data_IF_617352095465
#
_entry.id   IF_617352095465
#
_cell.length_a   1.000
_cell.length_b   1.000
_cell.length_c   1.000
_cell.angle_alpha   90.00
_cell.angle_beta   90.00
_cell.angle_gamma   90.00
#
_symmetry.space_group_name_H-M   'P 1'
#
loop_
_entity.id
_entity.type
_entity.pdbx_description
1 polymer ?
#
# COMPACT_ATOMS: atom_id res chain seq x y z
N UNK A 1 -4.06 10.14 28.81
CA UNK A 1 -2.85 9.51 28.34
C UNK A 1 -2.49 11.04 27.68
N UNK A 2 -1.07 10.89 28.01
CA UNK A 2 -0.21 12.06 26.70
C UNK A 2 0.17 11.77 25.86
N UNK A 3 0.36 12.76 24.41
CA UNK A 3 0.65 11.73 23.30
C UNK A 3 1.78 10.79 23.95
N UNK A 4 3.09 11.57 24.44
CA UNK A 4 4.09 10.87 24.97
C UNK A 4 3.72 9.02 25.28
N UNK A 5 3.08 9.02 27.06
CA UNK A 5 2.22 7.53 27.05
C UNK A 5 2.04 7.01 26.14
N UNK A 6 1.35 7.57 25.34
CA UNK A 6 1.10 6.48 24.01
C UNK A 6 2.15 6.15 23.59
N UNK A 7 3.27 6.73 22.69
CA UNK A 7 4.12 6.48 22.18
C UNK A 7 4.97 5.38 22.81
N UNK A 8 5.09 5.54 24.29
CA UNK A 8 5.79 4.74 25.25
C UNK A 8 5.26 3.13 24.86
N UNK A 9 3.95 3.16 25.14
CA UNK A 9 2.83 2.20 25.10
C UNK A 9 3.15 1.55 23.49
N UNK A 10 3.02 2.14 22.48
CA UNK A 10 2.89 2.09 21.16
C UNK A 10 4.45 1.01 21.14
N UNK A 11 5.54 1.58 21.54
CA UNK A 11 6.85 1.25 21.22
C UNK A 11 7.03 -0.34 22.26
N UNK A 12 6.78 -0.26 23.21
CA UNK A 12 6.72 -1.22 24.56
C UNK A 12 5.86 -2.71 23.71
N UNK A 13 4.62 -2.64 23.37
CA UNK A 13 3.74 -3.46 22.61
C UNK A 13 4.63 -4.02 21.41
N UNK A 14 4.88 -2.67 20.45
CA UNK A 14 5.99 -3.39 18.96
C UNK A 14 6.53 -4.14 19.55
N UNK A 15 7.69 -3.66 20.54
CA UNK A 15 8.87 -4.37 21.12
C UNK A 15 8.75 -5.75 21.46
N UNK A 16 7.57 -6.32 22.13
CA UNK A 16 7.33 -7.36 22.40
C UNK A 16 6.85 -8.17 21.51
N UNK A 17 6.33 -7.62 20.49
CA UNK A 17 5.62 -8.53 19.28
C UNK A 17 7.00 -8.66 18.49
N UNK A 18 8.27 -8.27 18.67
CA UNK A 18 8.95 -8.23 17.46
C UNK A 18 9.51 -9.69 18.21
N UNK A 19 9.62 -9.53 19.63
CA UNK A 19 10.02 -11.45 20.33
C UNK A 19 9.26 -11.98 20.18
N UNK A 20 7.84 -11.98 19.94
CA UNK A 20 7.33 -12.98 20.27
C UNK A 20 6.38 -13.75 18.86
N UNK A 21 6.34 -12.36 17.71
CA UNK A 21 6.15 -13.03 16.34
C UNK A 21 6.67 -13.79 15.34
N UNK A 22 6.70 -14.46 15.03
CA UNK A 22 7.49 -15.90 13.87
C UNK A 22 8.23 -14.91 13.10
N UNK A 23 8.72 -15.16 11.50
CA UNK A 23 8.88 -15.35 10.68
C UNK A 23 8.14 -15.08 9.46
N UNK A 24 7.93 -14.38 8.47
CA UNK A 24 7.77 -14.39 7.41
C UNK A 24 7.42 -15.68 7.27
N UNK A 25 8.38 -16.63 6.66
CA UNK A 25 8.56 -17.79 6.35
C UNK A 25 7.47 -18.75 7.85
N UNK A 26 7.80 -18.68 8.46
CA UNK A 26 7.07 -19.80 9.57
C UNK A 26 5.73 -19.18 10.29
N UNK A 27 5.04 -18.06 9.27
CA UNK A 27 4.01 -17.54 9.78
C UNK A 27 2.55 -17.77 8.83
N UNK A 28 1.15 -18.52 9.19
CA UNK A 28 -0.14 -18.28 7.98
C UNK A 28 0.12 -17.22 7.49
N UNK A 29 -0.65 -17.09 6.24
CA UNK A 29 -0.61 -15.97 5.19
C UNK A 29 -1.79 -14.89 6.14
N UNK A 30 -1.71 -13.59 6.06
CA UNK A 30 -2.51 -13.05 6.56
C UNK A 30 -2.46 -12.67 8.13
N UNK A 31 -1.58 -13.27 8.39
CA UNK A 31 -1.17 -12.84 10.07
C UNK A 31 -0.15 -12.08 10.43
N UNK A 32 0.24 -11.45 11.62
CA UNK A 32 1.31 -10.20 11.84
C UNK A 32 2.37 -11.34 12.05
N UNK A 33 3.67 -11.06 11.27
CA UNK A 33 4.83 -11.49 11.44
C UNK A 33 6.18 -10.58 11.93
N UNK A 34 6.69 -11.12 12.88
CA UNK A 34 8.34 -10.35 13.04
C UNK A 34 8.30 -8.52 12.28
N UNK A 35 8.18 -9.25 10.81
CA UNK A 35 8.54 -8.10 10.27
C UNK A 35 7.75 -7.00 10.00
N UNK A 36 6.08 -7.26 10.32
CA UNK A 36 5.05 -6.14 10.65
C UNK A 36 5.36 -5.67 11.76
N UNK A 37 5.95 -6.25 12.78
CA UNK A 37 5.99 -5.36 13.98
C UNK A 37 7.27 -4.59 14.18
N UNK A 38 8.00 -5.46 13.34
CA UNK A 38 9.18 -4.05 12.91
C UNK A 38 9.10 -3.07 12.20
N UNK A 39 8.42 -3.10 11.34
CA UNK A 39 7.87 -2.15 10.66
C UNK A 39 7.15 -0.94 11.31
N UNK A 40 5.96 -1.62 12.01
CA UNK A 40 5.58 -0.65 13.00
C UNK A 40 6.02 0.20 13.57
N UNK A 41 7.17 -1.00 14.50
CA UNK A 41 8.12 0.03 15.63
C UNK A 41 8.83 1.38 14.95
N UNK A 42 9.67 0.79 13.77
CA UNK A 42 10.22 1.59 12.52
C UNK A 42 9.60 2.93 12.37
N UNK A 43 8.06 2.51 11.86
CA UNK A 43 7.73 4.22 11.94
C UNK A 43 7.03 4.60 12.59
N UNK A 44 7.23 4.19 13.78
CA UNK A 44 6.73 4.94 15.33
C UNK A 44 8.04 6.08 15.52
N UNK A 45 9.32 5.00 15.11
CA UNK A 45 10.57 5.67 15.36
C UNK A 45 10.77 7.02 14.10
N UNK A 46 10.41 7.04 13.02
CA UNK A 46 10.56 8.05 11.77
C UNK A 46 9.83 8.92 12.58
N UNK A 47 8.44 8.48 12.76
CA UNK A 47 7.40 9.69 12.95
C UNK A 47 7.65 10.63 14.59
N UNK A 48 8.91 10.00 15.50
CA UNK A 48 9.50 10.53 16.26
C UNK A 48 11.05 11.12 16.55
N UNK A 49 11.24 11.07 14.86
CA UNK A 49 12.55 11.49 14.39
C UNK A 49 13.63 10.90 15.37
N UNK A 50 13.35 9.44 15.84
CA UNK A 50 14.45 8.52 16.12
C UNK A 50 14.96 7.76 15.22
N UNK A 51 15.67 8.47 14.09
CA UNK A 51 16.73 7.97 13.13
C UNK A 51 17.08 6.54 12.93
N UNK A 52 18.36 6.91 13.84
CA UNK A 52 18.87 5.50 14.47
C UNK A 52 18.18 4.54 14.65
N UNK A 53 17.67 4.31 15.93
CA UNK A 53 16.58 3.13 16.04
C UNK A 53 15.90 2.68 15.28
N UNK A 54 14.96 3.63 14.06
CA UNK A 54 14.48 3.43 13.26
C UNK A 54 15.39 2.50 11.89
N UNK A 55 16.29 2.96 11.66
CA UNK A 55 17.19 2.43 10.64
C UNK A 55 17.88 1.14 11.33
N UNK A 56 17.90 0.89 12.87
CA UNK A 56 18.08 -0.25 13.23
C UNK A 56 17.33 -1.56 13.26
N UNK A 57 16.14 -1.46 14.07
CA UNK A 57 14.22 -1.96 13.56
C UNK A 57 14.16 -2.34 12.19
N UNK A 58 14.11 -1.25 11.06
CA UNK A 58 13.59 -1.44 10.09
C UNK A 58 15.00 -2.52 8.78
N UNK A 59 16.05 -2.61 9.47
CA UNK A 59 17.02 -3.32 8.78
C UNK A 59 16.79 -5.13 9.32
N UNK A 60 15.77 -5.42 9.85
CA UNK A 60 15.31 -6.12 10.53
C UNK A 60 14.20 -6.97 9.88
N UNK A 61 13.68 -6.56 8.87
CA UNK A 61 12.61 -6.78 7.83
C UNK A 61 12.98 -7.50 7.19
N UNK A 62 13.28 -8.72 6.87
CA UNK A 62 13.93 -9.82 6.72
C UNK A 62 12.78 -10.46 5.92
N UNK A 63 13.12 -10.91 4.70
CA UNK A 63 12.29 -12.07 3.85
C UNK A 63 11.16 -11.67 2.95
N UNK A 64 11.26 -10.45 2.67
CA UNK A 64 10.22 -9.97 2.09
C UNK A 64 11.30 -8.88 0.59
N UNK A 65 10.33 -9.20 -0.16
CA UNK A 65 11.15 -8.70 -1.98
C UNK A 65 10.18 -7.66 -2.59
N UNK A 66 10.58 -6.71 -3.43
CA UNK A 66 9.90 -6.16 -4.31
C UNK A 66 9.68 -6.80 -4.94
N UNK A 67 8.13 -6.51 -5.79
CA UNK A 67 7.60 -7.54 -6.48
C UNK A 67 8.13 -7.31 -8.19
N UNK A 68 8.33 -7.76 -9.17
CA UNK A 68 9.15 -7.25 -9.99
C UNK A 68 8.59 -6.23 -10.66
N UNK A 69 7.30 -6.25 -11.46
CA UNK A 69 6.38 -5.20 -11.77
C UNK A 69 5.64 -4.26 -10.64
N UNK A 70 5.44 -2.90 -10.74
CA UNK A 70 4.74 -2.74 -9.50
C UNK A 70 3.25 -2.86 -9.41
N UNK A 71 2.83 -3.32 -10.78
CA UNK A 71 0.88 -3.78 -11.33
C UNK A 71 1.12 -5.17 -10.61
N UNK A 72 1.99 -6.05 -10.38
CA UNK A 72 1.87 -7.44 -9.60
C UNK A 72 1.59 -7.18 -8.11
N UNK A 73 1.72 -6.10 -7.47
CA UNK A 73 1.78 -5.61 -6.18
C UNK A 73 0.08 -5.81 -6.26
N UNK A 74 -0.63 -5.21 -7.05
CA UNK A 74 -2.14 -5.16 -6.66
C UNK A 74 -2.67 -6.08 -7.01
N UNK A 75 -2.42 -7.44 -8.00
CA UNK A 75 -2.75 -8.56 -8.22
C UNK A 75 -3.74 -9.34 -7.27
N UNK A 76 -4.89 -9.83 -7.17
CA UNK A 76 -5.64 -10.80 -6.41
C UNK A 76 -5.08 -11.83 -6.29
N UNK A 77 -4.58 -12.96 -7.73
CA UNK A 77 -3.36 -13.98 -6.94
C UNK A 77 -1.88 -13.74 -5.96
N UNK A 78 -1.62 -12.14 -5.77
CA UNK A 78 -0.51 -11.54 -5.08
C UNK A 78 -0.52 -11.60 -4.02
N UNK A 79 -1.99 -11.90 -3.21
CA UNK A 79 -2.30 -11.24 -2.00
C UNK A 79 -1.19 -12.38 -0.84
N UNK A 80 -0.69 -11.67 0.43
CA UNK A 80 0.17 -11.50 1.07
C UNK A 80 1.45 -12.35 0.34
N UNK A 81 1.82 -12.01 -1.04
CA UNK A 81 2.69 -11.99 -2.10
C UNK A 81 3.97 -11.16 -1.32
N UNK A 82 5.54 -11.67 -2.03
CA UNK A 82 6.85 -11.45 -1.18
C UNK A 82 7.21 -9.79 -0.75
N UNK A 83 6.39 -8.80 -1.34
CA UNK A 83 6.00 -7.78 -1.09
C UNK A 83 5.54 -7.21 -0.01
N UNK A 84 4.36 -8.00 0.45
CA UNK A 84 3.33 -7.80 1.42
C UNK A 84 4.03 -7.87 3.00
N UNK A 85 3.97 -6.99 3.51
CA UNK A 85 4.35 -7.14 5.04
C UNK A 85 2.98 -7.35 5.64
N UNK A 86 1.93 -6.49 5.62
CA UNK A 86 0.78 -6.91 6.14
C UNK A 86 -0.24 -6.36 5.48
N UNK A 87 -1.39 -7.17 5.56
CA UNK A 87 -3.00 -6.61 4.91
C UNK A 87 -3.73 -7.36 5.76
N UNK A 88 -4.36 -6.24 5.41
CA UNK A 88 -6.32 -6.62 6.32
C UNK A 88 -6.81 -7.82 4.90
N UNK A 89 -7.39 -8.53 5.48
CA UNK A 89 -7.47 -9.82 4.54
C UNK A 89 -9.26 -9.70 4.20
N UNK A 90 -9.59 -9.94 2.68
CA UNK A 90 -10.76 -10.07 1.98
C UNK A 90 -10.72 -10.83 1.07
N UNK A 91 -12.32 -11.83 1.28
CA UNK A 91 -12.60 -12.85 0.33
C UNK A 91 -13.89 -12.26 -0.36
N UNK A 92 -14.32 -12.09 -1.64
CA UNK A 92 -14.60 -11.83 -2.29
C UNK A 92 -16.28 -12.88 -2.28
N UNK A 93 -17.65 -12.35 -2.16
CA UNK A 93 -18.46 -13.40 -2.13
C UNK A 93 -19.47 -12.81 -1.37
N UNK A 94 -19.95 -14.31 -0.67
CA UNK A 94 -21.52 -13.69 0.61
C UNK A 94 -20.94 -14.27 1.70
N UNK A 95 -19.47 -14.48 2.03
CA UNK A 95 -19.11 -15.00 3.35
C UNK A 95 -19.51 -13.73 4.65
N UNK A 96 -19.53 -12.42 3.97
CA UNK A 96 -19.25 -11.21 5.28
C UNK A 96 -18.04 -10.73 5.01
N UNK A 97 -17.07 -11.19 4.54
CA UNK A 97 -15.02 -11.12 4.82
C UNK A 97 -15.14 -10.54 3.06
N UNK A 98 -16.55 -9.72 2.63
CA UNK A 98 -15.42 -8.70 1.42
C UNK A 98 -15.04 -7.38 1.72
N UNK A 99 -14.67 -7.03 1.03
CA UNK A 99 -14.41 -5.09 1.03
C UNK A 99 -15.74 -4.62 -0.51
N UNK A 100 -15.05 -3.05 0.51
CA UNK A 100 -16.29 -2.32 -0.59
C UNK A 100 -15.39 -1.40 -1.11
N UNK A 101 -13.95 -0.93 -0.19
CA UNK A 101 -13.44 0.22 -0.37
C UNK A 101 -12.93 0.73 -1.91
N UNK A 102 -12.97 -0.27 -2.50
CA UNK A 102 -12.82 0.23 -4.27
C UNK A 102 -14.15 1.24 -4.10
N UNK A 103 -15.28 0.92 -4.09
CA UNK A 103 -16.17 1.66 -4.61
C UNK A 103 -15.89 3.18 -3.88
N UNK A 104 -15.56 3.26 -3.04
CA UNK A 104 -14.67 5.23 -2.47
C UNK A 104 -13.67 5.64 -3.58
N UNK A 105 -13.09 4.50 -4.18
CA UNK A 105 -11.97 5.15 -4.84
C UNK A 105 -12.37 5.15 -6.33
N UNK A 106 -13.81 5.19 -6.94
CA UNK A 106 -14.92 5.09 -8.11
C UNK A 106 -14.60 6.71 -8.46
N UNK A 107 -14.56 7.48 -9.24
CA UNK A 107 -14.73 9.06 -9.29
C UNK A 107 -16.23 9.26 -9.86
N UNK A 108 -16.74 10.37 -9.12
CA UNK A 108 -18.43 10.83 -9.54
C UNK A 108 -17.71 12.44 -10.74
N UNK A 109 -18.79 12.59 -11.92
CA UNK A 109 -19.65 11.67 -12.46
C UNK A 109 -18.90 10.13 -13.45
N UNK A 110 -19.58 9.11 -13.58
CA UNK A 110 -19.29 7.81 -14.16
C UNK A 110 -20.47 7.46 -15.16
N UNK A 111 -20.00 7.10 -15.97
CA UNK A 111 -21.55 6.20 -17.05
C UNK A 111 -21.53 5.17 -16.58
N UNK A 112 -22.80 4.28 -16.57
CA UNK A 112 -23.24 2.64 -16.35
C UNK A 112 -22.28 2.41 -17.11
N UNK A 113 -21.82 2.08 -18.37
CA UNK A 113 -21.10 1.47 -19.28
C UNK A 113 -19.46 1.72 -18.95
N UNK A 114 -19.11 2.73 -18.32
CA UNK A 114 -17.72 2.32 -17.63
C UNK A 114 -17.67 2.31 -16.25
N UNK A 115 -18.49 2.27 -15.56
CA UNK A 115 -18.65 1.48 -14.48
C UNK A 115 -19.02 -0.09 -14.67
N UNK A 116 -19.36 -0.72 -15.52
CA UNK A 116 -19.56 -1.79 -15.82
C UNK A 116 -18.13 -2.50 -16.92
N UNK A 117 -17.66 -1.41 -17.00
CA UNK A 117 -16.05 -1.78 -18.09
C UNK A 117 -14.90 -1.68 -16.90
N UNK A 118 -15.26 -0.77 -15.70
CA UNK A 118 -14.36 -1.46 -14.42
C UNK A 118 -14.75 -2.63 -14.23
N UNK A 119 -15.82 -2.77 -13.39
CA UNK A 119 -16.51 -3.62 -12.18
C UNK A 119 -16.75 -4.80 -12.51
N UNK A 120 -16.81 -4.93 -14.08
CA UNK A 120 -17.56 -6.38 -14.73
C UNK A 120 -19.39 -6.08 -14.29
N UNK A 121 -19.86 -5.58 -13.42
CA UNK A 121 -20.92 -5.63 -12.57
C UNK A 121 -22.16 -4.61 -13.37
N UNK A 122 -23.58 -5.12 -14.23
CA UNK A 122 -24.03 -4.36 -15.06
C UNK A 122 -24.87 -3.36 -14.46
N UNK A 123 -25.00 -3.28 -13.10
CA UNK A 123 -26.07 -2.64 -12.34
C UNK A 123 -25.14 -2.59 -11.20
N UNK A 124 -24.78 -1.60 -10.82
CA UNK A 124 -24.04 -1.48 -9.20
C UNK A 124 -25.27 -0.68 -8.34
N UNK A 125 -25.11 -2.05 -7.35
CA UNK A 125 -26.24 -1.83 -6.45
C UNK A 125 -25.66 -0.48 -5.54
N UNK A 126 -24.28 -0.82 -5.22
CA UNK A 126 -23.84 0.24 -4.27
C UNK A 126 -23.78 1.47 -4.89
N UNK A 127 -23.63 2.98 -3.72
CA UNK A 127 -23.07 3.97 -4.01
C UNK A 127 -21.70 4.24 -4.53
N UNK A 128 -21.43 4.77 -5.40
CA UNK A 128 -20.31 5.08 -5.95
C UNK A 128 -19.93 6.69 -5.75
N UNK A 129 -18.81 6.53 -4.37
CA UNK A 129 -18.80 7.98 -3.59
C UNK A 129 -17.98 9.09 -3.92
N UNK A 130 -16.66 8.79 -4.66
CA UNK A 130 -15.75 9.52 -5.62
C UNK A 130 -15.04 10.25 -4.34
N UNK A 131 -14.97 9.86 -3.60
CA UNK A 131 -14.14 9.98 -2.65
C UNK A 131 -12.53 9.73 -2.59
N UNK A 132 -11.30 10.63 -2.59
CA UNK A 132 -9.74 9.84 -2.00
C UNK A 132 -9.54 9.72 -3.87
N UNK A 133 -10.08 10.70 -4.50
CA UNK A 133 -9.63 10.87 -5.87
C UNK A 133 -8.16 11.57 -6.37
N UNK A 134 -7.43 10.82 -7.58
CA UNK A 134 -6.20 11.81 -7.62
C UNK A 134 -6.02 13.07 -7.68
N UNK A 135 -5.70 14.25 -6.65
CA UNK A 135 -5.44 15.65 -7.28
C UNK A 135 -4.62 15.98 -8.32
N UNK A 136 -4.76 17.04 -8.83
CA UNK A 136 -3.20 17.85 -10.31
C UNK A 136 -2.36 17.35 -9.41
N UNK A 137 -1.79 17.90 -7.81
CA UNK A 137 -0.35 17.74 -7.80
C UNK A 137 0.38 16.45 -7.83
N UNK A 138 -1.03 15.15 -7.76
CA UNK A 138 -0.28 13.71 -7.87
C UNK A 138 0.01 13.61 -8.93
N UNK A 139 -0.67 13.75 -9.82
CA UNK A 139 -0.40 13.68 -10.91
C UNK A 139 0.81 13.92 -11.83
N UNK A 140 1.16 15.02 -11.38
CA UNK A 140 1.85 16.11 -12.04
C UNK A 140 3.71 15.63 -11.23
N UNK A 141 3.06 14.91 -10.00
CA UNK A 141 4.51 14.36 -9.42
C UNK A 141 5.00 13.24 -9.92
N UNK A 142 4.26 12.49 -10.66
CA UNK A 142 4.75 11.06 -11.43
C UNK A 142 5.92 11.67 -12.29
N UNK A 143 7.57 11.50 -12.42
CA UNK A 143 8.05 11.84 -13.76
C UNK A 143 8.02 11.05 -14.88
N UNK A 144 8.42 11.60 -15.58
CA UNK A 144 8.27 10.68 -17.60
C UNK A 144 8.58 9.35 -17.39
N UNK A 145 8.08 8.70 -17.36
CA UNK A 145 8.33 7.53 -18.04
C UNK A 145 8.01 6.61 -16.61
N UNK A 146 7.45 7.00 -15.37
CA UNK A 146 6.96 6.51 -14.34
C UNK A 146 5.94 5.64 -14.69
N UNK A 147 6.28 4.16 -14.58
CA UNK A 147 5.18 2.81 -14.97
C UNK A 147 4.39 2.91 -13.26
N UNK A 148 4.38 3.41 -12.28
CA UNK A 148 3.34 3.42 -11.38
C UNK A 148 1.92 4.04 -11.32
N UNK A 149 2.26 5.65 -12.91
CA UNK A 149 1.08 6.06 -12.87
C UNK A 149 -0.23 5.50 -13.41
N UNK A 150 0.83 4.46 -14.99
CA UNK A 150 -0.79 3.89 -15.33
C UNK A 150 -1.73 2.88 -14.66
N UNK A 151 -0.28 1.99 -13.68
CA UNK A 151 -1.30 1.06 -12.61
C UNK A 151 -2.27 1.96 -11.63
N UNK A 152 -1.67 3.22 -11.34
CA UNK A 152 -1.96 3.74 -9.51
C UNK A 152 -3.61 4.16 -10.30
N UNK A 153 -3.39 4.90 -12.07
CA UNK A 153 -4.07 6.07 -11.98
C UNK A 153 -5.03 6.14 -13.04
N UNK A 154 -6.46 5.70 -13.22
CA UNK A 154 -7.31 5.61 -14.39
C UNK A 154 -8.03 6.88 -14.52
N UNK A 155 -8.80 6.84 -16.04
CA UNK A 155 -9.96 7.91 -16.12
C UNK A 155 -10.93 7.63 -16.71
N UNK A 156 -11.92 8.20 -16.30
CA UNK A 156 -13.38 8.44 -16.75
C UNK A 156 -14.01 9.57 -17.95
N UNK A 157 -14.64 8.95 -18.44
CA UNK A 157 -15.20 10.58 -19.59
C UNK A 157 -16.60 10.68 -19.41
N UNK A 158 -16.98 11.53 -18.26
CA UNK A 158 -18.42 12.21 -18.77
C UNK A 158 -18.55 13.39 -18.72
N UNK A 159 -19.93 13.43 -19.73
CA UNK A 159 -19.93 14.83 -20.42
C UNK A 159 -18.54 15.68 -21.23
N UNK A 160 -17.78 14.95 -21.11
CA UNK A 160 -16.78 15.89 -22.40
C UNK A 160 -15.65 16.00 -21.23
N UNK A 161 -15.84 15.79 -20.17
CA UNK A 161 -14.69 15.59 -19.04
C UNK A 161 -14.03 14.43 -18.82
N UNK A 162 -12.74 14.58 -18.58
CA UNK A 162 -11.77 12.85 -18.36
C UNK A 162 -11.61 13.19 -16.63
N UNK A 163 -11.99 12.29 -15.97
CA UNK A 163 -11.65 12.16 -14.63
C UNK A 163 -10.56 11.29 -14.02
N UNK A 164 -9.93 11.18 -13.14
CA UNK A 164 -8.97 10.38 -12.78
C UNK A 164 -9.41 9.81 -11.85
N UNK A 165 -9.53 8.58 -11.60
CA UNK A 165 -9.81 7.30 -10.05
C UNK A 165 -8.50 6.55 -9.73
N UNK A 166 -8.41 6.30 -8.42
CA UNK A 166 -7.43 5.17 -8.16
C UNK A 166 -8.09 3.62 -8.79
N UNK A 167 -6.87 3.25 -9.78
CA UNK A 167 -6.95 2.12 -10.86
C UNK A 167 -6.42 0.93 -9.72
N UNK A 168 -5.60 0.96 -9.58
CA UNK A 168 -4.68 0.04 -8.69
C UNK A 168 -5.69 -0.89 -7.62
N UNK A 169 -6.55 -0.91 -7.51
CA UNK A 169 -7.53 -1.57 -6.57
C UNK A 169 -9.21 -1.62 -7.02
N UNK A 170 -8.66 -1.79 -8.53
CA UNK A 170 -10.09 -1.99 -9.46
C UNK A 170 -9.94 -3.20 -10.37
N UNK A 171 -10.46 -4.24 -9.70
CA UNK A 171 -10.52 -5.59 -9.87
C UNK A 171 -12.18 -5.57 -10.61
N UNK A 172 -12.49 -6.06 -11.58
CA UNK A 172 -14.05 -7.18 -11.75
C UNK A 172 -14.13 -7.95 -10.96
N UNK A 173 -15.90 -8.24 -10.23
CA UNK A 173 -15.80 -9.44 -10.19
C UNK A 173 -17.04 -8.96 -10.08
N UNK A 174 -17.82 -10.35 -9.27
CA UNK A 174 -18.89 -10.97 -9.54
C UNK A 174 -20.34 -10.53 -8.51
N UNK A 175 -20.70 -9.45 -7.49
CA UNK A 175 -21.69 -8.84 -6.94
C UNK A 175 -21.15 -7.86 -6.49
N UNK A 176 -21.59 -6.87 -7.01
CA UNK A 176 -21.77 -5.20 -6.47
C UNK A 176 -21.61 -5.08 -4.91
N UNK A 177 -20.55 -4.45 -5.04
CA UNK A 177 -19.86 -3.73 -3.34
C UNK A 177 -18.96 -4.96 -2.48
N UNK A 178 -19.10 -6.34 -3.17
CA UNK A 178 -18.22 -7.24 -2.45
C UNK A 178 -17.14 -7.79 -3.41
N UNK A 179 -16.16 -7.20 -3.11
CA UNK A 179 -14.49 -7.41 -3.95
C UNK A 179 -13.47 -8.10 -3.11
N UNK A 180 -12.73 -8.87 -3.45
CA UNK A 180 -11.67 -9.38 -2.49
C UNK A 180 -10.51 -9.08 -2.26
N UNK A 181 -10.33 -7.44 -2.45
CA UNK A 181 -9.12 -6.47 -2.37
C UNK A 181 -8.53 -6.59 -1.32
N UNK A 182 -7.40 -6.53 -0.72
CA UNK A 182 -7.13 -6.88 0.68
C UNK A 182 -6.66 -5.32 0.74
N UNK A 183 -6.43 -5.38 1.69
CA UNK A 183 -5.79 -3.21 2.23
C UNK A 183 -4.81 -3.70 2.82
N UNK A 184 -3.22 -3.44 1.75
CA UNK A 184 -2.01 -3.35 2.64
C UNK A 184 -1.85 -1.92 3.31
N UNK A 185 -1.84 -2.56 4.47
CA UNK A 185 -1.16 -1.80 5.11
C UNK A 185 0.31 -1.43 5.47
N UNK A 186 1.00 -2.32 5.12
CA UNK A 186 2.71 -2.31 4.92
C UNK A 186 3.22 -2.82 3.85
N UNK A 187 4.04 -2.63 2.99
CA UNK A 187 4.87 -3.08 1.51
C UNK A 187 6.18 -2.81 1.80
N UNK A 188 6.63 -3.61 1.41
CA UNK A 188 8.59 -3.72 1.68
C UNK A 188 9.16 -2.31 0.95
N UNK A 189 8.07 -2.06 0.08
CA UNK A 189 9.09 -0.54 -1.03
C UNK A 189 8.81 0.75 0.44
N UNK A 190 7.50 0.27 0.98
CA UNK A 190 7.94 1.58 2.39
C UNK A 190 8.95 1.43 3.26
N UNK A 191 9.02 -0.15 3.40
CA UNK A 191 10.04 -0.26 4.24
C UNK A 191 12.06 0.56 4.25
N UNK A 192 11.92 0.38 2.81
CA UNK A 192 13.05 0.72 1.82
C UNK A 192 12.87 2.47 1.60
N UNK A 193 12.03 3.11 1.88
CA UNK A 193 11.97 4.37 1.73
C UNK A 193 12.22 4.74 3.24
N UNK A 194 11.34 4.02 4.29
CA UNK A 194 11.80 4.46 6.01
C UNK A 194 13.40 4.62 6.14
N UNK A 195 13.86 3.35 5.32
CA UNK A 195 15.16 3.21 5.63
C UNK A 195 15.98 4.37 5.21
N UNK A 196 15.84 4.38 3.72
CA UNK A 196 16.21 5.63 3.14
C UNK A 196 16.49 6.77 3.81
N UNK A 197 14.97 7.39 4.34
CA UNK A 197 14.66 8.35 5.10
C UNK A 197 15.25 8.30 6.38
N UNK A 198 15.68 7.50 7.30
CA UNK A 198 16.03 7.38 8.40
C UNK A 198 17.74 7.46 8.03
N UNK A 199 18.40 7.34 7.23
CA UNK A 199 19.80 7.37 6.79
C UNK A 199 19.51 8.79 6.20
N UNK A 200 19.04 9.12 5.40
CA UNK A 200 19.82 10.51 5.02
C UNK A 200 19.34 12.08 6.21
N UNK A 201 18.62 11.54 7.36
CA UNK A 201 18.32 12.76 7.91
C UNK A 201 19.28 12.46 8.90
N UNK A 202 20.24 11.29 8.90
CA UNK A 202 21.49 11.04 9.87
C UNK A 202 23.00 11.54 9.04
N UNK A 203 22.48 12.11 7.67
CA UNK A 203 23.96 12.44 6.86
C UNK A 203 24.48 11.30 5.89
N UNK A 204 24.01 10.61 6.18
CA UNK A 204 23.60 8.78 5.50
C UNK A 204 23.82 9.33 4.14
N UNK A 205 23.50 10.06 3.31
CA UNK A 205 23.08 10.04 1.96
C UNK A 205 22.98 8.96 1.44
N UNK A 206 24.56 8.80 0.87
CA UNK A 206 24.50 7.53 -0.10
C UNK A 206 24.63 6.26 0.32
N UNK A 207 24.31 5.65 1.19
CA UNK A 207 23.75 4.54 1.57
C UNK A 207 22.20 4.78 1.54
N UNK A 208 21.43 5.76 1.63
CA UNK A 208 19.98 6.47 1.71
C UNK A 208 19.82 5.73 0.20
N UNK A 209 20.78 6.20 -0.50
CA UNK A 209 20.18 6.39 -2.22
C UNK A 209 20.23 4.71 -2.55
N UNK A 210 20.99 3.98 -2.05
CA UNK A 210 21.20 2.75 -1.85
C UNK A 210 19.42 1.92 -2.11
N UNK A 211 18.54 2.34 -0.82
CA UNK A 211 17.32 1.92 -1.02
C UNK A 211 16.28 2.45 -1.73
N UNK A 212 16.95 3.85 -1.66
CA UNK A 212 15.91 4.97 -2.42
C UNK A 212 15.78 4.23 -4.33
N UNK A 213 16.69 3.98 -4.53
CA UNK A 213 17.41 3.68 -6.16
C UNK A 213 16.16 2.35 -6.16
N UNK A 214 16.24 1.35 -5.52
CA UNK A 214 15.52 0.00 -5.62
C UNK A 214 14.14 0.44 -5.68
N UNK A 215 13.40 1.39 -5.36
CA UNK A 215 12.29 1.80 -5.27
C UNK A 215 12.06 1.92 -6.86
N UNK A 216 13.29 2.93 -7.38
CA UNK A 216 13.07 4.02 -8.28
C UNK A 216 13.48 2.66 -9.59
N UNK A 217 14.19 1.80 -9.55
CA UNK A 217 14.63 1.34 -10.53
C UNK A 217 13.45 0.32 -11.07
N UNK A 218 12.31 0.17 -9.77
CA UNK A 218 11.46 -1.05 -10.18
C UNK A 218 10.64 0.07 -10.79
N UNK A 219 10.13 1.10 -10.18
CA UNK A 219 9.73 2.10 -11.03
C UNK A 219 9.84 2.70 -12.60
N UNK A 220 11.19 2.01 -13.21
CA UNK A 220 11.75 2.33 -14.65
C UNK A 220 12.36 3.77 -14.54
N UNK A 221 12.56 4.44 -13.36
CA UNK A 221 13.09 5.68 -13.19
C UNK A 221 14.58 5.70 -13.22
N UNK A 222 15.03 6.25 -13.52
CA UNK A 222 16.62 6.88 -13.14
C UNK A 222 16.83 6.92 -12.07
N UNK A 223 18.43 6.28 -11.97
CA UNK A 223 19.03 6.03 -10.60
C UNK A 223 20.34 6.70 -10.36
#
# INVERSE_FOLDING_TARGET
ASVEDVYKQIIADAGQAVSLLPSKADQEPGRATKGAANTLLGNVYIVQKRWAEAEQVLKEVTGYELMPRYADVFELANKNGPESIFEIQFKDGNEGLHSSFFYTFLVQPITAEETTAITGIPEVARTIEGYNIPTPDIMEAYEPGDVRKDVSVGFVTAHGISYPYIKKYCHAHTQSGKTGDNWPVYRYAEVLLFIAEALNEQGKTEEALVYLNRVRSRALLPV
#
